data_IF_821953336562
#
_entry.id   IF_821953336562
#
_cell.length_a   1.000
_cell.length_b   1.000
_cell.length_c   1.000
_cell.angle_alpha   90.00
_cell.angle_beta   90.00
_cell.angle_gamma   90.00
#
_symmetry.space_group_name_H-M   'P 1'
#
loop_
_entity.id
_entity.type
_entity.pdbx_description
1 polymer ?
#
# COMPACT_ATOMS: atom_id res chain seq x y z
N UNK A 1 15.96 40.25 -41.88
CA UNK A 1 15.11 38.79 -43.01
C UNK A 1 16.26 37.69 -42.44
N UNK A 2 15.98 36.49 -41.74
CA UNK A 2 16.64 35.19 -41.57
C UNK A 2 16.40 35.07 -42.86
N UNK A 3 17.97 34.41 -43.06
CA UNK A 3 17.86 33.47 -44.13
C UNK A 3 17.19 32.67 -44.50
N UNK A 4 16.14 32.07 -45.46
CA UNK A 4 15.63 31.19 -45.68
C UNK A 4 16.05 29.61 -45.28
N UNK A 5 17.35 29.56 -45.83
CA UNK A 5 18.58 28.32 -45.47
C UNK A 5 18.97 28.12 -44.57
N UNK A 6 19.02 29.03 -43.52
CA UNK A 6 19.34 29.05 -41.50
C UNK A 6 17.94 27.91 -40.91
N UNK A 7 16.85 28.36 -41.06
CA UNK A 7 16.04 28.12 -40.16
C UNK A 7 16.11 26.44 -40.56
N UNK A 8 16.03 25.23 -41.53
CA UNK A 8 16.02 24.31 -41.84
C UNK A 8 17.12 23.45 -41.02
N UNK A 9 18.36 24.34 -41.20
CA UNK A 9 19.48 23.90 -40.06
C UNK A 9 19.52 23.62 -38.63
N UNK A 10 18.57 24.99 -37.99
CA UNK A 10 18.47 24.94 -36.88
C UNK A 10 18.03 24.26 -36.07
N UNK A 11 16.49 23.80 -37.05
CA UNK A 11 15.55 22.76 -36.90
C UNK A 11 15.91 21.49 -36.90
N UNK A 12 16.64 20.77 -37.51
CA UNK A 12 17.42 19.55 -37.74
C UNK A 12 18.46 19.10 -36.36
N UNK A 13 18.98 20.50 -35.37
CA UNK A 13 20.08 20.12 -34.01
C UNK A 13 18.56 20.35 -33.23
N UNK A 14 17.96 20.98 -32.90
CA UNK A 14 16.69 21.55 -32.19
C UNK A 14 16.19 19.91 -31.73
N UNK A 15 15.43 19.77 -33.00
CA UNK A 15 14.55 17.96 -32.91
C UNK A 15 15.50 17.22 -32.47
N UNK A 16 16.40 16.34 -32.45
CA UNK A 16 16.91 15.41 -31.41
C UNK A 16 17.63 15.96 -30.20
N UNK A 17 17.79 17.13 -30.10
CA UNK A 17 18.08 17.29 -28.47
C UNK A 17 16.96 17.60 -27.91
N UNK A 18 15.65 18.00 -28.41
CA UNK A 18 14.44 17.49 -27.57
C UNK A 18 13.65 16.61 -27.16
N UNK A 19 13.91 15.61 -28.41
CA UNK A 19 13.79 13.92 -28.30
C UNK A 19 14.71 13.47 -27.29
N UNK A 20 16.23 13.97 -26.76
CA UNK A 20 17.21 13.44 -26.16
C UNK A 20 16.57 14.33 -24.10
N UNK A 21 16.09 15.56 -24.29
CA UNK A 21 16.06 16.04 -23.51
C UNK A 21 14.16 15.45 -22.45
N UNK A 22 13.37 15.16 -23.86
CA UNK A 22 11.99 14.28 -23.47
C UNK A 22 12.49 13.12 -23.12
N UNK A 23 13.17 12.18 -23.59
CA UNK A 23 13.69 11.20 -22.89
C UNK A 23 14.59 10.70 -21.34
N UNK A 24 15.42 11.94 -21.45
CA UNK A 24 15.66 12.16 -19.95
C UNK A 24 15.01 12.40 -18.66
N UNK A 25 13.83 13.56 -19.46
CA UNK A 25 12.74 13.88 -18.51
C UNK A 25 12.31 12.94 -18.06
N UNK A 26 11.60 11.85 -19.09
CA UNK A 26 10.81 10.82 -18.71
C UNK A 26 11.21 9.71 -18.10
N UNK A 27 12.51 9.65 -18.00
CA UNK A 27 13.69 8.76 -17.56
C UNK A 27 13.58 9.01 -16.13
N UNK A 28 13.89 10.78 -15.50
CA UNK A 28 14.02 10.91 -14.34
C UNK A 28 12.67 10.79 -13.60
N UNK A 29 11.30 11.41 -14.38
CA UNK A 29 10.21 11.06 -13.49
C UNK A 29 10.07 9.55 -13.51
N UNK A 30 9.68 8.01 -14.09
CA UNK A 30 9.68 7.11 -14.16
C UNK A 30 10.27 6.83 -13.05
N UNK A 31 11.71 6.91 -13.07
CA UNK A 31 12.75 6.00 -11.72
C UNK A 31 12.10 6.42 -10.70
N UNK A 32 11.48 7.45 -9.88
CA UNK A 32 11.29 8.03 -9.01
C UNK A 32 10.00 7.73 -8.53
N UNK A 33 9.06 7.36 -9.34
CA UNK A 33 7.80 6.82 -9.19
C UNK A 33 7.91 5.60 -8.79
N UNK A 34 8.81 4.52 -9.39
CA UNK A 34 9.03 2.74 -9.62
C UNK A 34 9.86 3.09 -8.35
N UNK A 35 10.83 3.90 -7.66
CA UNK A 35 11.11 3.56 -6.55
C UNK A 35 10.38 4.32 -5.05
N UNK A 36 8.99 4.69 -5.69
CA UNK A 36 7.75 5.33 -4.69
C UNK A 36 6.91 3.65 -4.83
N UNK A 37 6.80 3.21 -5.61
CA UNK A 37 5.96 1.91 -5.93
C UNK A 37 6.94 0.27 -5.16
N UNK A 38 8.17 0.48 -5.21
CA UNK A 38 8.82 -0.32 -4.54
C UNK A 38 8.56 -0.07 -2.78
N UNK A 39 8.43 1.00 -2.33
CA UNK A 39 8.27 1.28 -0.76
C UNK A 39 6.65 1.00 -0.81
N UNK A 40 5.90 1.67 -1.09
CA UNK A 40 4.96 1.83 -1.11
C UNK A 40 3.86 1.63 -2.22
N UNK A 41 2.90 0.64 -1.93
CA UNK A 41 2.38 -0.48 -2.91
C UNK A 41 1.24 0.69 -3.53
N UNK A 42 0.56 0.90 -4.94
CA UNK A 42 -0.09 1.71 -5.24
C UNK A 42 -1.62 1.01 -5.36
N UNK A 43 -1.60 -0.40 -4.37
CA UNK A 43 -2.74 -0.55 -4.30
C UNK A 43 -3.76 0.04 -3.24
N UNK A 44 -4.90 -0.40 -2.80
CA UNK A 44 -5.99 0.26 -2.38
C UNK A 44 -5.77 0.39 -0.26
N UNK A 45 -5.98 2.20 -0.18
CA UNK A 45 -5.83 2.08 1.13
C UNK A 45 -7.62 3.38 1.59
N UNK A 46 -7.61 2.90 1.91
CA UNK A 46 -9.15 3.08 2.77
C UNK A 46 -9.03 3.77 4.57
N UNK A 47 -9.46 5.11 4.34
CA UNK A 47 -9.81 5.76 5.93
C UNK A 47 -11.32 5.96 6.12
N UNK A 48 -11.83 4.95 6.55
CA UNK A 48 -13.24 4.91 6.95
C UNK A 48 -13.71 5.69 8.29
N UNK A 49 -12.83 6.33 8.71
CA UNK A 49 -12.94 7.62 9.80
C UNK A 49 -12.65 8.79 8.94
N UNK A 50 -12.20 9.05 8.05
CA UNK A 50 -12.37 10.33 7.74
C UNK A 50 -11.41 11.03 8.58
N UNK A 51 -10.29 10.66 8.67
CA UNK A 51 -9.54 11.27 9.36
C UNK A 51 -8.49 12.54 8.94
N UNK A 52 -8.49 12.79 7.85
CA UNK A 52 -7.77 13.52 6.97
C UNK A 52 -8.42 15.08 7.69
N UNK A 53 -10.05 14.74 7.29
CA UNK A 53 -10.74 16.06 7.57
C UNK A 53 -11.01 16.85 8.82
N UNK A 54 -10.20 16.09 9.86
CA UNK A 54 -9.71 16.36 10.68
C UNK A 54 -8.37 17.17 11.30
N UNK A 55 -7.48 16.17 10.14
CA UNK A 55 -6.11 17.00 10.34
C UNK A 55 -5.24 16.13 8.87
N UNK A 56 -5.32 17.11 7.73
CA UNK A 56 -4.29 16.65 6.54
C UNK A 56 -3.27 15.90 6.41
N UNK A 57 -2.82 16.03 7.70
CA UNK A 57 -1.14 15.09 7.96
C UNK A 57 -1.49 13.18 8.09
N UNK A 58 -3.04 13.58 8.53
CA UNK A 58 -3.56 11.95 8.85
C UNK A 58 -3.68 11.15 7.78
N UNK A 59 -3.14 10.92 6.91
CA UNK A 59 -3.52 10.14 5.88
C UNK A 59 -3.21 8.66 5.76
N UNK A 60 -4.03 7.94 5.50
CA UNK A 60 -3.97 6.44 5.32
C UNK A 60 -3.13 5.79 4.68
N UNK A 61 -2.23 6.43 3.55
CA UNK A 61 -1.24 6.51 3.04
C UNK A 61 -0.05 6.14 4.21
N UNK A 62 0.03 6.86 4.85
CA UNK A 62 1.19 7.06 6.11
C UNK A 62 1.46 5.68 6.20
N UNK A 63 0.51 5.06 6.73
CA UNK A 63 0.48 3.24 7.24
C UNK A 63 1.58 2.45 6.03
N UNK A 64 1.86 2.85 5.04
CA UNK A 64 2.35 2.18 3.36
C UNK A 64 3.78 2.66 3.58
N UNK A 65 3.97 4.16 3.69
CA UNK A 65 5.01 4.47 3.36
C UNK A 65 6.62 4.23 3.91
N UNK A 66 6.43 3.43 5.20
CA UNK A 66 7.85 3.03 5.96
C UNK A 66 8.52 3.98 5.64
N UNK A 67 7.78 5.25 6.74
CA UNK A 67 8.32 6.35 7.55
C UNK A 67 7.78 6.49 8.88
N UNK A 68 8.83 6.38 9.62
CA UNK A 68 8.52 6.32 10.98
C UNK A 68 8.21 7.75 11.06
N UNK A 69 8.34 8.97 10.81
CA UNK A 69 8.37 10.27 11.18
C UNK A 69 6.51 10.59 10.15
N UNK A 70 5.95 9.69 9.57
CA UNK A 70 4.50 9.58 9.55
C UNK A 70 3.48 8.83 10.39
N UNK A 71 2.42 9.31 10.62
CA UNK A 71 1.59 8.77 11.69
C UNK A 71 0.27 9.02 10.85
N UNK A 72 -0.86 7.47 10.98
CA UNK A 72 -2.23 7.75 10.80
C UNK A 72 -2.89 7.73 12.15
N UNK A 73 -3.82 8.85 12.30
CA UNK A 73 -4.33 8.47 13.89
C UNK A 73 -5.90 8.64 13.25
N UNK A 74 -6.91 7.97 14.50
CA UNK A 74 -8.16 7.83 14.05
C UNK A 74 -8.75 9.04 14.85
N UNK A 75 -9.22 9.85 14.53
CA UNK A 75 -9.82 11.39 14.97
C UNK A 75 -11.32 11.44 15.12
N UNK A 76 -11.99 10.26 14.25
CA UNK A 76 -13.27 10.45 14.22
C UNK A 76 -13.58 8.68 14.37
N UNK A 77 -15.12 8.95 14.30
CA UNK A 77 -15.97 7.18 14.18
C UNK A 77 -16.30 6.93 12.77
N UNK A 78 -15.90 5.58 12.46
CA UNK A 78 -15.91 5.12 11.54
C UNK A 78 -17.35 4.91 10.52
N UNK A 79 -17.43 5.50 9.70
CA UNK A 79 -18.89 5.37 8.74
C UNK A 79 -18.86 3.81 8.41
N UNK A 80 -17.96 2.98 9.02
CA UNK A 80 -17.93 1.30 8.42
C UNK A 80 -17.75 0.78 9.30
N UNK A 81 -17.82 -0.65 9.46
CA UNK A 81 -17.41 -1.96 10.48
C UNK A 81 -16.14 -1.43 11.60
N UNK A 82 -15.33 -1.70 10.43
CA UNK A 82 -13.96 -1.44 10.27
C UNK A 82 -13.22 0.02 10.22
N UNK A 83 -12.58 0.67 10.80
CA UNK A 83 -11.44 1.68 10.92
C UNK A 83 -10.86 2.60 9.52
N UNK A 84 -10.37 0.96 8.97
CA UNK A 84 -9.43 1.29 8.05
C UNK A 84 -9.09 0.01 6.80
N UNK A 85 -8.90 -0.10 5.96
CA UNK A 85 -8.71 -1.07 4.98
C UNK A 85 -7.08 -0.68 4.31
N UNK A 86 -6.63 -1.56 4.28
CA UNK A 86 -5.23 -1.31 3.38
C UNK A 86 -4.72 -2.82 2.88
N UNK A 87 -4.71 -2.71 1.59
CA UNK A 87 -3.96 -3.44 0.64
C UNK A 87 -2.20 -3.31 0.67
N UNK A 88 -1.83 -4.46 0.65
CA UNK A 88 -0.05 -4.36 1.10
C UNK A 88 0.90 -5.29 -0.20
N UNK A 89 1.04 -6.31 -0.19
CA UNK A 89 1.75 -7.18 -1.86
C UNK A 89 0.99 -7.93 -2.21
N UNK A 90 1.12 -8.22 -3.81
CA UNK A 90 0.43 -9.40 -3.71
C UNK A 90 1.10 -11.06 -3.47
N UNK A 91 0.56 -12.13 -3.10
CA UNK A 91 1.19 -13.25 -3.21
C UNK A 91 2.37 -13.66 -4.21
N UNK A 92 2.25 -13.19 -5.18
CA UNK A 92 3.18 -13.62 -6.54
C UNK A 92 3.62 -12.27 -6.85
N UNK A 93 4.51 -12.58 -7.72
CA UNK A 93 4.71 -11.05 -8.65
C UNK A 93 5.50 -11.97 -10.17
N UNK A 94 5.47 -11.37 -10.88
CA UNK A 94 6.03 -11.55 -12.52
C UNK A 94 7.81 -11.75 -12.73
N UNK A 95 8.41 -12.50 -12.98
CA UNK A 95 9.20 -12.81 -13.33
C UNK A 95 9.44 -13.84 -14.44
N UNK A 96 10.16 -13.17 -15.67
CA UNK A 96 10.11 -13.56 -16.51
C UNK A 96 9.01 -14.33 -17.35
N UNK A 97 8.00 -13.49 -17.03
CA UNK A 97 6.57 -13.59 -17.61
C UNK A 97 6.00 -14.99 -16.78
N UNK A 98 6.48 -15.42 -15.92
CA UNK A 98 5.72 -16.80 -15.37
C UNK A 98 5.56 -16.25 -13.69
N UNK A 99 4.31 -16.63 -13.07
CA UNK A 99 4.11 -16.15 -11.71
C UNK A 99 5.03 -16.86 -11.01
N UNK A 100 5.93 -15.71 -9.75
CA UNK A 100 6.98 -16.63 -8.87
C UNK A 100 6.49 -15.98 -7.58
N UNK A 101 6.12 -17.13 -6.57
CA UNK A 101 5.67 -16.65 -5.35
C UNK A 101 6.57 -15.72 -4.35
N UNK A 102 5.84 -15.09 -3.97
CA UNK A 102 6.77 -14.10 -3.18
C UNK A 102 7.05 -14.42 -1.36
N UNK A 103 7.77 -13.96 -0.92
CA UNK A 103 8.53 -14.90 0.16
C UNK A 103 8.09 -14.18 1.67
N UNK A 104 7.03 -13.74 1.39
CA UNK A 104 6.61 -12.89 2.56
C UNK A 104 6.52 -13.87 3.70
N UNK A 105 7.04 -13.60 4.44
CA UNK A 105 6.73 -14.30 5.82
C UNK A 105 6.25 -13.62 7.25
N UNK A 106 6.50 -12.24 7.03
CA UNK A 106 5.29 -11.45 8.22
C UNK A 106 5.25 -10.26 8.13
N UNK A 107 4.23 -9.75 8.76
CA UNK A 107 3.30 -9.05 8.61
C UNK A 107 3.83 -8.26 9.88
N UNK A 108 3.55 -6.82 9.68
CA UNK A 108 4.14 -6.08 10.96
C UNK A 108 3.46 -4.90 10.80
N UNK A 109 2.73 -4.64 12.37
CA UNK A 109 1.87 -3.45 12.81
C UNK A 109 2.67 -2.77 13.31
N UNK A 110 2.47 -1.45 13.77
CA UNK A 110 3.37 -0.80 14.22
C UNK A 110 2.28 0.55 14.52
N UNK A 111 2.40 0.83 16.17
CA UNK A 111 1.88 1.70 16.63
C UNK A 111 2.77 3.06 17.52
N UNK A 112 1.70 3.96 17.36
CA UNK A 112 2.53 5.13 18.14
C UNK A 112 2.96 4.80 19.48
N UNK A 113 3.94 5.53 19.92
CA UNK A 113 4.23 5.33 21.45
C UNK A 113 2.86 5.71 22.52
N UNK A 114 2.49 6.49 22.14
CA UNK A 114 1.16 6.86 23.22
C UNK A 114 -0.18 6.00 22.99
N UNK A 115 -0.46 5.30 21.56
CA UNK A 115 -1.48 4.16 21.88
C UNK A 115 -1.23 2.86 22.29
N UNK A 116 -2.23 2.84 23.57
CA UNK A 116 -2.59 1.74 24.45
C UNK A 116 -3.44 0.81 24.31
N UNK A 117 -4.08 1.19 23.06
CA UNK A 117 -5.44 0.24 22.86
C UNK A 117 -5.40 -1.08 22.29
N UNK A 118 -6.42 -1.66 22.36
CA UNK A 118 -6.41 -2.77 21.77
C UNK A 118 -7.09 -2.65 19.97
N UNK A 119 -5.96 -2.99 18.91
CA UNK A 119 -6.54 -3.16 17.43
C UNK A 119 -6.81 -4.54 17.09
N UNK A 120 -8.26 -4.46 16.73
CA UNK A 120 -8.50 -5.60 16.08
C UNK A 120 -8.65 -5.66 14.62
N UNK A 121 -7.35 -6.88 14.34
CA UNK A 121 -6.94 -6.64 13.34
C UNK A 121 -7.70 -8.03 12.61
N UNK A 122 -7.88 -8.31 11.07
CA UNK A 122 -8.34 -9.37 10.00
C UNK A 122 -7.69 -9.45 9.05
N UNK A 123 -6.88 -10.11 8.89
CA UNK A 123 -5.94 -11.02 7.56
C UNK A 123 -7.04 -11.16 6.41
N UNK A 124 -6.55 -10.51 5.58
CA UNK A 124 -7.27 -10.59 4.00
C UNK A 124 -6.48 -10.89 3.18
N UNK A 125 -7.38 -12.31 2.13
CA UNK A 125 -6.50 -12.64 1.30
C UNK A 125 -7.72 -11.93 0.24
N UNK A 126 -6.91 -11.08 -0.81
CA UNK A 126 -8.16 -10.14 -1.74
C UNK A 126 -7.53 -11.08 -2.96
N UNK A 127 -8.70 -11.70 -3.56
CA UNK A 127 -8.59 -12.56 -5.08
C UNK A 127 -7.71 -11.12 -5.77
N UNK A 128 -6.70 -11.36 -6.75
CA UNK A 128 -5.78 -10.74 -8.21
C UNK A 128 -7.00 -10.92 -9.16
N UNK A 129 -7.50 -9.98 -9.96
CA UNK A 129 -8.24 -9.92 -10.93
C UNK A 129 -7.73 -9.59 -12.03
N UNK A 130 -7.74 -9.63 -13.37
CA UNK A 130 -7.60 -9.06 -14.80
C UNK A 130 -8.66 -8.01 -14.57
N UNK A 131 -8.68 -6.56 -14.18
CA UNK A 131 -9.55 -5.84 -14.36
C UNK A 131 -10.02 -5.09 -15.67
N UNK A 132 -8.88 -5.77 -16.75
CA UNK A 132 -9.54 -5.51 -18.15
C UNK A 132 -10.45 -6.64 -19.23
N UNK A 133 -10.59 -7.76 -18.04
CA UNK A 133 -11.39 -8.48 -18.66
C UNK A 133 -12.26 -9.34 -17.89
N UNK A 134 -12.49 -8.76 -16.86
CA UNK A 134 -13.23 -9.34 -16.06
C UNK A 134 -14.24 -8.09 -15.47
N UNK A 135 -15.55 -8.61 -15.44
CA UNK A 135 -16.07 -7.33 -14.91
C UNK A 135 -17.07 -7.59 -13.93
N UNK A 136 -16.17 -7.86 -13.13
CA UNK A 136 -16.87 -7.75 -11.42
C UNK A 136 -15.85 -7.94 -10.37
N UNK A 137 -16.31 -7.42 -9.05
CA UNK A 137 -15.18 -7.17 -8.19
C UNK A 137 -14.16 -8.31 -8.01
N UNK A 138 -13.37 -8.15 -6.92
CA UNK A 138 -12.40 -9.04 -6.41
C UNK A 138 -12.73 -9.65 -5.55
N UNK A 139 -13.31 -11.18 -4.92
CA UNK A 139 -13.45 -11.64 -3.54
C UNK A 139 -12.49 -11.35 -2.50
N UNK A 140 -12.74 -11.52 -1.51
CA UNK A 140 -11.64 -11.09 -0.15
C UNK A 140 -12.58 -12.68 0.83
N UNK A 141 -11.13 -13.17 1.19
CA UNK A 141 -11.33 -14.30 2.45
C UNK A 141 -10.66 -13.96 3.07
N UNK A 142 -11.33 -13.80 4.54
CA UNK A 142 -10.81 -13.64 5.75
C UNK A 142 -9.78 -14.90 6.26
N UNK A 143 -8.91 -14.85 6.35
CA UNK A 143 -8.28 -16.08 7.04
C UNK A 143 -7.47 -16.42 8.14
N UNK A 144 -7.73 -14.67 8.88
CA UNK A 144 -7.65 -14.60 10.57
C UNK A 144 -7.98 -13.10 11.03
N UNK A 145 -7.70 -13.44 12.08
CA UNK A 145 -7.74 -12.38 13.04
C UNK A 145 -7.45 -12.26 14.11
N UNK A 146 -6.46 -11.15 14.75
CA UNK A 146 -5.35 -10.39 15.98
C UNK A 146 -6.32 -9.21 16.53
N UNK A 147 -5.79 -9.78 17.71
CA UNK A 147 -6.03 -8.83 18.86
C UNK A 147 -4.63 -8.37 19.30
N UNK A 148 -4.18 -7.01 18.80
CA UNK A 148 -2.80 -6.23 19.19
C UNK A 148 -3.32 -5.34 20.28
N UNK A 149 -2.68 -5.92 20.66
CA UNK A 149 -2.71 -4.92 22.52
C UNK A 149 -1.38 -4.05 22.57
N UNK A 150 -1.74 -2.98 22.16
CA UNK A 150 -0.29 -1.83 22.26
C UNK A 150 -0.31 -1.22 23.29
N UNK A 151 -0.69 -1.74 24.63
CA UNK A 151 -0.38 -1.61 26.10
C UNK A 151 1.12 -2.58 26.47
N UNK A 152 1.00 -3.43 25.77
CA UNK A 152 1.95 -4.57 26.20
C UNK A 152 3.36 -4.47 24.94
N UNK A 153 3.34 -4.17 23.61
CA UNK A 153 4.19 -3.83 22.88
C UNK A 153 3.47 -3.05 21.13
N UNK A 154 4.57 -2.13 21.05
CA UNK A 154 4.09 -1.27 20.58
C UNK A 154 4.53 -1.90 18.69
N UNK A 155 4.74 -3.00 18.59
CA UNK A 155 5.27 -3.34 17.49
C UNK A 155 5.26 -5.21 17.42
N UNK A 156 4.21 -5.18 16.89
CA UNK A 156 3.79 -6.76 16.10
C UNK A 156 4.30 -7.20 14.96
N UNK A 157 4.91 -8.27 15.74
CA UNK A 157 5.62 -9.40 13.84
C UNK A 157 4.50 -10.52 13.90
N UNK A 158 3.96 -10.99 12.80
CA UNK A 158 2.75 -11.33 12.75
C UNK A 158 3.05 -12.77 11.59
N UNK A 159 3.09 -13.83 12.04
CA UNK A 159 3.85 -14.86 10.93
C UNK A 159 2.71 -15.55 9.84
N UNK A 160 2.87 -15.24 8.65
CA UNK A 160 1.82 -15.16 7.75
C UNK A 160 1.94 -16.73 7.23
N UNK A 161 3.05 -17.74 7.18
CA UNK A 161 3.09 -19.14 7.34
C UNK A 161 1.55 -20.01 8.12
N UNK A 162 1.30 -19.24 9.09
CA UNK A 162 0.11 -20.32 9.90
C UNK A 162 -1.37 -19.66 9.67
N UNK A 163 -1.66 -19.07 8.02
CA UNK A 163 -2.21 -18.37 7.54
C UNK A 163 -2.58 -19.06 5.89
N UNK A 164 -1.76 -18.90 5.31
CA UNK A 164 -2.18 -19.00 3.97
C UNK A 164 -0.48 -19.09 3.47
N UNK A 165 -0.80 -20.58 2.62
CA UNK A 165 0.83 -20.80 1.71
C UNK A 165 0.11 -20.55 0.33
N UNK A 166 0.79 -19.84 -0.44
CA UNK A 166 0.78 -19.91 -1.79
C UNK A 166 1.02 -20.78 -2.23
N UNK A 167 0.32 -20.88 -3.63
CA UNK A 167 0.71 -22.21 -4.31
C UNK A 167 0.85 -21.72 -5.90
N UNK A 168 1.59 -22.40 -6.25
CA UNK A 168 2.19 -22.37 -7.88
C UNK A 168 0.97 -22.33 -8.63
N UNK A 169 1.27 -21.49 -9.43
CA UNK A 169 0.13 -21.00 -10.46
C UNK A 169 1.32 -20.67 -11.64
N UNK A 170 0.01 -21.05 -12.91
CA UNK A 170 0.97 -21.26 -14.62
C UNK A 170 0.59 -20.04 -14.98
N UNK A 171 -0.43 -19.50 -14.62
CA UNK A 171 -1.77 -18.81 -15.46
C UNK A 171 -1.74 -17.60 -14.38
N UNK A 172 -1.59 -15.80 -14.78
CA UNK A 172 -2.07 -14.61 -14.23
C UNK A 172 -3.56 -14.49 -14.51
N UNK A 173 -4.45 -14.04 -13.62
CA UNK A 173 -3.91 -14.12 -11.83
C UNK A 173 -4.66 -15.38 -11.10
N UNK A 174 -4.46 -16.56 -11.64
CA UNK A 174 -5.38 -17.67 -10.95
C UNK A 174 -4.15 -17.94 -9.62
N UNK A 175 -5.31 -18.47 -8.76
CA UNK A 175 -4.69 -18.50 -7.56
C UNK A 175 -4.07 -17.04 -6.84
N UNK A 176 -3.57 -16.44 -7.34
CA UNK A 176 -3.33 -15.00 -6.81
C UNK A 176 -3.64 -13.81 -5.83
N UNK A 177 -3.23 -13.64 -4.89
CA UNK A 177 -3.75 -13.12 -3.91
C UNK A 177 -2.97 -11.61 -3.74
N UNK A 178 -4.18 -10.80 -2.96
CA UNK A 178 -3.39 -9.30 -2.64
C UNK A 178 -3.33 -9.86 -1.68
N UNK A 179 -2.60 -9.28 -0.18
CA UNK A 179 -2.46 -9.50 0.77
C UNK A 179 -2.97 -8.06 1.72
N UNK A 180 -3.65 -8.16 2.62
CA UNK A 180 -4.78 -6.98 2.97
C UNK A 180 -4.97 -7.05 4.22
N UNK A 181 -5.08 -6.09 5.18
CA UNK A 181 -5.96 -5.95 6.28
C UNK A 181 -6.55 -5.01 6.36
N UNK A 182 -7.62 -5.54 7.13
CA UNK A 182 -8.53 -4.75 8.16
C UNK A 182 -8.49 -4.43 9.62
N UNK A 183 -8.38 -2.81 10.15
CA UNK A 183 -8.30 -2.83 11.24
C UNK A 183 -9.87 -2.14 12.02
N UNK A 184 -9.63 -2.48 12.98
CA UNK A 184 -10.92 -1.89 14.05
C UNK A 184 -10.31 -1.65 15.44
N UNK A 185 -10.76 -0.26 15.72
CA UNK A 185 -10.12 -0.16 17.15
C UNK A 185 -11.32 -0.38 18.51
N UNK A 186 -11.03 -1.04 19.28
CA UNK A 186 -11.70 -1.53 20.51
C UNK A 186 -11.91 -0.70 21.15
N UNK A 187 -12.63 0.54 20.94
CA UNK A 187 -12.94 1.72 22.24
C UNK A 187 -14.54 1.26 22.51
N UNK A 188 -15.07 2.41 23.53
CA UNK A 188 -16.24 2.37 23.85
C UNK A 188 -16.31 3.56 23.84
N UNK A 189 -17.38 4.11 23.68
CA UNK A 189 -17.57 5.54 23.37
C UNK A 189 -16.76 6.75 24.08
N UNK A 190 -16.61 6.68 25.08
CA UNK A 190 -15.90 7.50 25.67
C UNK A 190 -14.44 7.54 25.27
N UNK A 191 -13.87 6.86 24.96
CA UNK A 191 -12.36 6.84 24.58
C UNK A 191 -12.09 7.86 22.99
N UNK A 192 -12.71 8.64 22.67
CA UNK A 192 -12.14 9.71 21.90
C UNK A 192 -11.37 10.67 22.84
N UNK A 193 -10.64 10.87 23.57
CA UNK A 193 -9.63 11.60 23.86
C UNK A 193 -8.41 11.07 24.27
N UNK A 194 -8.23 9.63 23.75
CA UNK A 194 -7.04 9.13 23.44
C UNK A 194 -6.52 8.88 22.02
N UNK A 195 -5.10 9.31 21.62
CA UNK A 195 -4.35 9.30 20.26
C UNK A 195 -4.74 8.20 19.80
N UNK A 196 -5.16 7.40 19.32
CA UNK A 196 -5.14 6.11 18.42
C UNK A 196 -4.38 6.00 16.86
N UNK A 197 -3.12 5.49 17.45
CA UNK A 197 -2.65 5.82 15.74
C UNK A 197 -1.68 4.61 15.57
N UNK A 198 -1.21 4.41 14.21
CA UNK A 198 -0.35 3.71 14.02
C UNK A 198 0.17 4.22 12.99
N UNK A 199 1.98 3.92 13.09
CA UNK A 199 2.77 4.49 12.15
C UNK A 199 2.71 3.37 10.84
N UNK A 200 2.67 2.49 11.01
CA UNK A 200 3.30 1.79 9.69
C UNK A 200 2.40 0.09 10.14
N UNK A 201 2.15 -0.53 8.59
CA UNK A 201 2.03 -1.52 8.42
C UNK A 201 2.42 -2.21 7.16
N UNK A 202 3.64 -3.37 7.45
CA UNK A 202 3.86 -3.49 6.29
C UNK A 202 4.43 -4.99 6.03
N UNK A 203 4.80 -5.81 4.92
CA UNK A 203 5.24 -7.39 4.75
C UNK A 203 6.76 -7.50 4.88
N UNK A 204 7.49 -8.26 5.42
CA UNK A 204 8.78 -8.94 5.22
C UNK A 204 8.91 -9.92 5.17
N UNK A 205 10.38 -10.63 4.36
CA UNK A 205 10.71 -11.70 4.14
C UNK A 205 11.72 -12.61 5.26
N UNK A 206 12.18 -11.57 6.38
CA UNK A 206 12.65 -11.55 7.64
C UNK A 206 11.77 -12.67 8.55
#
# INVERSE_FOLDING_TARGET
MISKGLLPKVFVFIFPVTIILGNLYLFGTTKNKIETFTIQPPFLAFDFTNSYLSNRSSRIRNLLDQDSSTTWFKLRNSIQKEDFLVELRQTHHLKNQKPEISNWKNLHVVSCHETVKTLKLSIILRESIDMDTELRLPKDRVIGEKFLDFSKSKHFKIPLDLYYKPETSEEFPQNMFIWTVKGTWVTKDSDFLKELCLTDVWLSED
#
